data_IF_482657703266
#
_entry.id   IF_482657703266
#
_cell.length_a   1.000
_cell.length_b   1.000
_cell.length_c   1.000
_cell.angle_alpha   90.00
_cell.angle_beta   90.00
_cell.angle_gamma   90.00
#
_symmetry.space_group_name_H-M   'P 1'
#
loop_
_entity.id
_entity.type
_entity.pdbx_description
1 polymer ?
#
# COMPACT_ATOMS: atom_id res chain seq x y z
N UNK A 1 9.32 32.05 0.60
CA UNK A 1 9.04 30.80 1.60
C UNK A 1 8.14 30.13 1.16
N UNK A 2 8.81 28.65 0.39
CA UNK A 2 7.64 28.08 -0.63
C UNK A 2 7.57 26.49 0.32
N UNK A 3 6.36 26.54 0.01
CA UNK A 3 5.32 24.91 0.08
C UNK A 3 5.64 23.99 0.99
N UNK A 4 7.22 24.21 1.38
CA UNK A 4 7.42 22.43 2.38
C UNK A 4 6.54 23.02 3.86
N UNK A 5 6.20 23.88 4.61
CA UNK A 5 4.94 23.51 5.30
C UNK A 5 3.53 23.08 5.36
N UNK A 6 3.49 23.04 3.53
CA UNK A 6 2.46 22.03 3.83
C UNK A 6 2.48 20.60 3.50
N UNK A 7 4.00 20.29 2.76
CA UNK A 7 4.14 19.15 2.17
C UNK A 7 4.41 18.38 3.49
N UNK A 8 4.87 19.12 4.86
CA UNK A 8 4.99 18.27 6.16
C UNK A 8 4.00 17.72 6.86
N UNK A 9 3.32 18.77 6.73
CA UNK A 9 1.66 18.02 8.12
C UNK A 9 0.84 17.23 6.92
N UNK A 10 0.96 17.29 5.70
CA UNK A 10 0.69 16.28 4.71
C UNK A 10 1.07 14.67 5.47
N UNK A 11 2.71 15.00 4.97
CA UNK A 11 3.54 13.52 5.47
C UNK A 11 3.02 12.32 6.43
N UNK A 12 2.47 13.62 8.01
CA UNK A 12 2.46 13.40 9.37
C UNK A 12 1.18 12.61 9.35
N UNK A 13 -0.11 13.18 8.46
CA UNK A 13 -1.31 12.95 8.56
C UNK A 13 -1.85 11.32 7.90
N UNK A 14 -1.25 11.55 6.69
CA UNK A 14 -1.39 9.74 6.20
C UNK A 14 -0.76 8.57 6.82
N UNK A 15 0.38 9.06 7.56
CA UNK A 15 1.42 7.97 8.27
C UNK A 15 0.22 7.52 9.12
N UNK A 16 -0.85 8.03 10.04
CA UNK A 16 -1.67 7.80 10.92
C UNK A 16 -3.03 7.16 10.42
N UNK A 17 -3.23 7.09 8.89
CA UNK A 17 -4.43 6.69 8.29
C UNK A 17 -4.21 5.13 7.81
N UNK A 18 -2.59 5.16 8.08
CA UNK A 18 -2.23 3.45 7.93
C UNK A 18 -2.11 2.48 8.47
N UNK A 19 -2.29 1.77 9.13
CA UNK A 19 -1.83 0.71 9.56
C UNK A 19 -0.41 0.33 10.25
N UNK A 20 0.34 0.30 8.94
CA UNK A 20 1.39 -0.06 8.90
C UNK A 20 2.35 1.43 9.01
N UNK A 21 2.17 2.24 9.20
CA UNK A 21 2.42 3.48 9.39
C UNK A 21 3.43 4.18 8.51
N UNK A 22 3.49 4.00 7.16
CA UNK A 22 3.99 4.51 5.63
C UNK A 22 3.05 4.21 4.26
N UNK A 23 3.64 5.46 4.02
CA UNK A 23 2.70 5.03 2.54
C UNK A 23 3.75 3.99 2.23
N UNK A 24 2.94 3.49 0.62
CA UNK A 24 3.26 2.02 0.10
C UNK A 24 4.36 3.15 -1.12
N UNK A 25 5.61 2.28 -1.12
CA UNK A 25 6.30 2.18 -1.91
C UNK A 25 6.00 1.63 -3.69
N UNK A 26 5.83 1.83 -4.41
CA UNK A 26 5.89 1.22 -5.93
C UNK A 26 6.07 -0.14 -6.11
N UNK A 27 7.70 -0.75 -5.09
CA UNK A 27 7.70 -2.00 -5.22
C UNK A 27 6.61 -2.72 -4.59
N UNK A 28 5.81 -2.60 -3.17
CA UNK A 28 4.88 -2.94 -2.79
C UNK A 28 3.49 -3.00 -3.39
N UNK A 29 3.43 -2.38 -4.40
CA UNK A 29 2.32 -3.34 -5.64
C UNK A 29 3.30 -4.11 -7.02
N UNK A 30 4.66 -3.60 -7.32
CA UNK A 30 5.44 -4.35 -8.54
C UNK A 30 5.26 -6.14 -7.74
N UNK A 31 5.73 -6.57 -6.56
CA UNK A 31 5.92 -7.50 -6.23
C UNK A 31 4.96 -8.87 -5.78
N UNK A 32 3.73 -8.29 -5.52
CA UNK A 32 2.67 -8.85 -5.61
C UNK A 32 1.58 -9.17 -7.41
N UNK A 33 2.06 -7.73 -7.68
CA UNK A 33 2.02 -8.18 -9.14
C UNK A 33 3.06 -9.39 -10.06
N UNK A 34 4.17 -9.19 -9.72
CA UNK A 34 4.70 -10.22 -10.67
C UNK A 34 4.87 -11.72 -9.86
N UNK A 35 4.52 -11.67 -8.29
CA UNK A 35 3.87 -13.00 -8.14
C UNK A 35 2.77 -13.60 -8.96
N UNK A 36 1.30 -12.32 -9.33
CA UNK A 36 0.46 -12.98 -9.80
C UNK A 36 0.77 -13.75 -11.42
N UNK A 37 1.78 -12.61 -11.99
CA UNK A 37 2.46 -13.23 -13.26
C UNK A 37 2.99 -14.47 -13.46
N UNK A 38 3.94 -14.66 -12.07
CA UNK A 38 4.95 -15.72 -12.34
C UNK A 38 4.22 -17.31 -12.18
N UNK A 39 4.97 -18.07 -12.34
CA UNK A 39 4.46 -20.06 -12.41
C UNK A 39 4.38 -20.26 -10.69
N UNK A 40 4.77 -19.37 -9.78
CA UNK A 40 4.26 -19.87 -8.12
C UNK A 40 2.66 -19.64 -8.55
N UNK A 41 2.15 -18.79 -9.05
CA UNK A 41 1.06 -18.82 -8.83
C UNK A 41 -0.60 -18.93 -9.69
N UNK A 42 0.91 -19.93 -10.28
CA UNK A 42 -0.48 -21.04 -11.67
C UNK A 42 -1.80 -21.87 -11.21
N UNK A 43 -2.05 -22.05 -10.16
CA UNK A 43 -3.89 -22.23 -9.81
C UNK A 43 -4.44 -20.81 -9.26
N UNK A 44 -3.63 -20.14 -9.07
CA UNK A 44 -4.52 -18.81 -8.39
C UNK A 44 -5.27 -18.19 -9.86
N UNK A 45 -6.44 -17.86 -9.44
CA UNK A 45 -7.47 -17.05 -10.43
C UNK A 45 -8.47 -16.60 -9.88
N UNK A 46 -9.08 -15.21 -10.45
CA UNK A 46 -10.70 -14.59 -9.98
C UNK A 46 -10.07 -14.45 -8.43
N UNK A 47 -9.26 -14.07 -7.81
CA UNK A 47 -8.90 -13.48 -6.62
C UNK A 47 -8.31 -12.00 -7.14
N UNK A 48 -8.94 -11.45 -5.92
CA UNK A 48 -8.59 -9.99 -5.67
C UNK A 48 -7.47 -10.32 -4.34
N UNK A 49 -6.11 -9.74 -4.83
CA UNK A 49 -5.32 -9.14 -3.33
C UNK A 49 -5.25 -7.52 -2.92
N UNK A 50 -6.18 -7.18 -1.99
CA UNK A 50 -5.79 -5.81 -1.51
C UNK A 50 -4.28 -5.89 -0.57
N UNK A 51 -3.46 -4.68 -1.59
CA UNK A 51 -2.56 -4.18 -1.01
C UNK A 51 -2.35 -2.58 -0.99
N UNK A 52 -2.89 -2.24 0.59
CA UNK A 52 -2.96 -0.64 0.93
C UNK A 52 -2.55 -0.46 2.41
N UNK A 53 -1.51 -1.42 2.62
CA UNK A 53 -0.97 -1.01 4.23
C UNK A 53 -2.10 -1.36 5.58
N UNK A 54 -3.36 -1.86 4.75
CA UNK A 54 -4.07 -2.23 6.20
C UNK A 54 -5.23 -1.37 6.25
N UNK A 55 -5.52 -0.62 5.29
CA UNK A 55 -6.30 0.46 5.74
C UNK A 55 -8.31 -0.58 5.57
N UNK A 56 -7.85 -1.36 4.55
CA UNK A 56 -9.24 -1.83 4.48
C UNK A 56 -9.77 -2.97 5.36
N UNK A 57 -8.48 -2.87 6.36
CA UNK A 57 -8.66 -4.42 7.75
C UNK A 57 -10.00 -3.79 8.77
N UNK A 58 -10.97 -4.37 8.70
CA UNK A 58 -11.80 -4.01 9.88
C UNK A 58 -11.38 -3.46 11.15
N UNK A 59 -11.34 -2.37 11.62
CA UNK A 59 -11.38 -2.28 13.15
C UNK A 59 -12.23 -3.06 13.84
N UNK A 60 -12.27 -3.79 14.64
CA UNK A 60 -13.26 -4.52 15.83
C UNK A 60 -13.15 -3.87 17.33
#
# INVERSE_FOLDING_TARGET
MGDKGVTYIAKFNIAQSIPMGRWGEREDIAYPALFFASDESSYITGQTLVVDGGQTLPEY
#
